data_IF_719756476781
#
_entry.id   IF_719756476781
#
_cell.length_a   1.000
_cell.length_b   1.000
_cell.length_c   1.000
_cell.angle_alpha   90.00
_cell.angle_beta   90.00
_cell.angle_gamma   90.00
#
_symmetry.space_group_name_H-M   'P 1'
#
loop_
_entity.id
_entity.type
_entity.pdbx_description
1 polymer ?
#
# COMPACT_ATOMS: atom_id res chain seq x y z
N UNK A 1 -19.03 -10.70 -0.15
CA UNK A 1 -19.99 -9.18 -0.77
C UNK A 1 -18.33 -8.51 -1.26
N UNK A 2 -19.18 -8.00 -2.42
CA UNK A 2 -17.90 -7.51 -3.67
C UNK A 2 -18.27 -5.97 -3.31
N UNK A 3 -16.78 -5.36 -2.52
CA UNK A 3 -16.77 -4.04 -1.85
C UNK A 3 -15.94 -3.54 -3.02
N UNK A 4 -16.37 -2.55 -3.51
CA UNK A 4 -15.59 -2.01 -5.01
C UNK A 4 -15.42 -0.54 -4.52
N UNK A 5 -15.80 -0.09 -3.12
CA UNK A 5 -15.43 0.89 -2.58
C UNK A 5 -15.31 0.96 -1.36
N UNK A 6 -14.06 1.07 -0.82
CA UNK A 6 -13.78 1.49 0.49
C UNK A 6 -13.98 3.23 1.29
N UNK A 7 -14.31 3.54 2.16
CA UNK A 7 -13.79 4.97 2.83
C UNK A 7 -13.82 4.85 4.12
N UNK A 8 -12.46 5.45 4.56
CA UNK A 8 -12.15 5.30 5.48
C UNK A 8 -11.35 6.85 6.43
N UNK A 9 -12.33 7.40 7.10
CA UNK A 9 -11.38 8.79 7.26
C UNK A 9 -11.28 9.69 6.05
N UNK A 10 -10.27 9.84 5.68
CA UNK A 10 -9.10 10.72 4.72
C UNK A 10 -8.82 9.59 3.40
N UNK A 11 -8.82 8.34 3.88
CA UNK A 11 -8.74 7.74 2.97
C UNK A 11 -10.09 6.81 2.19
N UNK A 12 -9.73 6.93 1.05
CA UNK A 12 -10.61 5.61 0.02
C UNK A 12 -10.30 5.11 -1.04
N UNK A 13 -10.60 4.21 -1.74
CA UNK A 13 -10.40 3.79 -2.77
C UNK A 13 -12.06 3.57 -3.20
N UNK A 14 -11.52 3.09 -4.76
CA UNK A 14 -12.36 2.78 -5.39
C UNK A 14 -12.17 1.81 -6.88
N UNK A 15 -12.17 0.82 -7.41
CA UNK A 15 -12.12 -0.39 -7.72
C UNK A 15 -13.44 -0.34 -8.78
N UNK A 16 -12.87 -0.39 -10.24
CA UNK A 16 -14.01 -0.58 -11.06
C UNK A 16 -13.17 -1.37 -11.93
N UNK A 17 -14.10 -2.20 -13.33
CA UNK A 17 -13.35 -3.00 -14.27
C UNK A 17 -12.28 -2.27 -15.32
N UNK A 18 -12.02 -0.95 -14.81
CA UNK A 18 -11.64 0.10 -16.20
C UNK A 18 -10.62 1.01 -15.12
N UNK A 19 -10.37 1.32 -13.66
CA UNK A 19 -10.05 2.44 -12.92
C UNK A 19 -9.71 1.49 -11.97
N UNK A 20 -8.84 2.30 -10.83
CA UNK A 20 -8.76 2.08 -9.57
C UNK A 20 -8.39 3.27 -9.08
N UNK A 21 -9.03 4.04 -8.29
CA UNK A 21 -8.64 5.72 -7.83
C UNK A 21 -8.57 5.36 -6.37
N UNK A 22 -7.99 6.62 -6.06
CA UNK A 22 -7.21 5.94 -4.22
C UNK A 22 -7.14 7.81 -3.71
N UNK A 23 -8.27 7.55 -3.10
CA UNK A 23 -7.87 8.97 -2.31
C UNK A 23 -7.02 8.69 -0.87
N UNK A 24 -6.20 9.00 -0.66
CA UNK A 24 -5.24 9.17 0.79
C UNK A 24 -4.99 11.01 1.67
N UNK A 25 -5.26 10.89 3.44
CA UNK A 25 -5.41 11.77 3.61
C UNK A 25 -3.60 12.83 3.86
N UNK A 26 -2.67 11.62 3.18
CA UNK A 26 -1.68 13.30 3.04
C UNK A 26 -1.93 13.95 1.46
N UNK A 27 -2.54 13.84 1.02
CA UNK A 27 -3.62 14.33 -0.63
C UNK A 27 -4.07 15.53 -0.02
N UNK A 28 -3.43 16.43 -0.55
CA UNK A 28 -4.51 17.83 -0.43
C UNK A 28 -5.83 17.59 -0.44
N UNK A 29 -7.13 18.13 -0.10
CA UNK A 29 -8.91 17.95 -0.29
C UNK A 29 -9.12 17.74 -1.31
N UNK A 30 -9.53 16.89 -1.25
CA UNK A 30 -10.32 16.64 -3.10
C UNK A 30 -9.23 15.98 -4.36
N UNK A 31 -7.58 16.04 -4.03
CA UNK A 31 -7.42 15.15 -4.71
C UNK A 31 -7.05 13.96 -4.56
N UNK A 32 -6.95 13.20 -5.51
CA UNK A 32 -6.74 11.97 -5.50
C UNK A 32 -6.06 11.26 -6.49
N UNK A 33 -5.48 10.54 -6.75
CA UNK A 33 -5.05 8.95 -7.53
C UNK A 33 -5.80 8.60 -8.21
N UNK A 34 -5.49 8.29 -9.61
CA UNK A 34 -6.34 7.32 -10.59
C UNK A 34 -5.25 6.36 -11.41
N UNK A 35 -5.16 5.00 -11.35
CA UNK A 35 -5.09 4.65 -12.20
C UNK A 35 -5.95 4.32 -13.39
N UNK A 36 -5.68 4.45 -14.47
CA UNK A 36 -6.90 3.97 -15.84
C UNK A 36 -5.93 2.47 -16.38
N UNK A 37 -6.59 1.77 -16.46
CA UNK A 37 -6.13 0.30 -17.50
C UNK A 37 -7.33 -0.13 -18.57
N UNK A 38 -8.40 0.56 -18.75
CA UNK A 38 -9.69 0.58 -19.49
C UNK A 38 -8.99 -0.02 -20.87
N UNK A 39 -9.47 -1.94 -20.98
CA UNK A 39 -9.17 -2.45 -22.00
C UNK A 39 -9.17 -1.90 -23.43
N UNK A 40 -10.58 -0.52 -23.66
CA UNK A 40 -10.16 -0.15 -24.70
C UNK A 40 -9.25 0.80 -25.31
N UNK A 41 -8.01 1.46 -24.20
CA UNK A 41 -6.93 2.22 -24.33
C UNK A 41 -5.79 1.36 -24.71
N UNK A 42 -4.80 1.84 -25.30
CA UNK A 42 -3.48 1.53 -25.43
C UNK A 42 -2.64 1.03 -24.41
N UNK A 43 -3.06 2.48 -23.68
CA UNK A 43 -1.89 2.56 -21.92
C UNK A 43 -2.72 2.44 -21.07
N UNK A 44 -2.25 1.95 -20.38
CA UNK A 44 -2.24 2.50 -18.64
C UNK A 44 -1.92 3.47 -18.35
N UNK A 45 -2.88 4.19 -17.59
CA UNK A 45 -2.21 5.51 -17.05
C UNK A 45 -2.35 6.14 -15.99
N UNK A 46 -1.13 6.49 -14.95
CA UNK A 46 -1.39 7.05 -13.94
C UNK A 46 -1.68 8.44 -13.82
N UNK A 47 -2.58 9.09 -12.73
CA UNK A 47 -2.68 10.66 -12.87
C UNK A 47 -3.33 11.03 -11.67
N UNK A 48 -2.96 12.19 -11.75
CA UNK A 48 -3.80 13.18 -10.36
C UNK A 48 -4.89 13.76 -11.18
N UNK A 49 -6.01 13.78 -9.97
CA UNK A 49 -7.04 14.44 -10.48
C UNK A 49 -8.10 14.90 -9.18
N UNK A 50 -8.39 16.41 -9.46
CA UNK A 50 -8.95 16.95 -8.08
C UNK A 50 -10.21 16.81 -8.48
N UNK A 51 -10.85 16.98 -7.79
CA UNK A 51 -12.65 16.08 -7.67
C UNK A 51 -13.73 18.10 -7.61
N UNK A 52 -13.95 18.33 -8.27
CA UNK A 52 -14.81 19.87 -8.68
C UNK A 52 -16.18 19.12 -8.64
N UNK A 53 -17.03 20.42 -8.72
CA UNK A 53 -18.73 20.03 -9.24
C UNK A 53 -18.63 19.97 -10.69
N UNK A 54 -18.04 20.07 -11.57
CA UNK A 54 -18.30 19.51 -13.06
C UNK A 54 -17.62 18.34 -13.31
N UNK A 55 -18.47 17.72 -12.90
CA UNK A 55 -17.53 16.10 -13.25
C UNK A 55 -16.94 15.87 -14.90
N UNK A 56 -17.22 16.96 -15.38
CA UNK A 56 -16.65 17.01 -17.44
C UNK A 56 -15.25 17.31 -17.29
N UNK A 57 -15.24 18.26 -16.59
CA UNK A 57 -14.29 19.60 -16.63
C UNK A 57 -13.25 19.84 -15.24
N UNK A 58 -12.72 18.14 -14.86
CA UNK A 58 -11.96 18.02 -13.87
C UNK A 58 -11.10 18.50 -13.81
N UNK A 59 -10.06 19.20 -13.17
CA UNK A 59 -8.45 19.21 -13.13
C UNK A 59 -7.83 18.07 -13.41
N UNK A 60 -6.80 17.46 -13.96
CA UNK A 60 -6.40 16.22 -13.93
C UNK A 60 -5.13 16.64 -14.66
N UNK A 61 -4.00 15.66 -14.56
CA UNK A 61 -2.42 15.77 -14.72
C UNK A 61 -1.43 14.10 -14.92
N UNK A 62 -1.75 13.83 -15.63
CA UNK A 62 -1.09 12.60 -16.07
C UNK A 62 0.73 12.74 -15.78
N UNK A 63 0.88 11.81 -15.36
CA UNK A 63 2.54 11.60 -14.21
C UNK A 63 2.83 10.91 -15.06
N UNK A 64 2.36 9.17 -15.52
CA UNK A 64 3.12 8.28 -15.96
C UNK A 64 2.05 7.72 -16.93
N UNK A 65 2.86 7.65 -18.31
CA UNK A 65 1.41 6.36 -19.32
C UNK A 65 2.80 5.22 -19.39
N UNK A 66 2.54 4.10 -19.86
CA UNK A 66 2.98 2.97 -19.93
C UNK A 66 1.89 2.31 -21.13
N UNK A 67 2.14 1.42 -22.05
CA UNK A 67 1.92 1.02 -23.47
C UNK A 67 1.19 -0.12 -22.64
N UNK A 68 0.33 -0.75 -23.03
CA UNK A 68 -0.16 -2.46 -22.01
C UNK A 68 1.18 -4.03 -22.74
N UNK A 69 1.31 -3.74 -23.91
CA UNK A 69 2.40 -4.30 -24.17
C UNK A 69 3.92 -4.52 -23.85
N UNK A 70 4.40 -2.99 -23.39
CA UNK A 70 5.29 -2.81 -22.42
C UNK A 70 5.02 -3.41 -21.05
N UNK A 71 3.45 -3.08 -20.53
CA UNK A 71 3.40 -3.46 -19.06
C UNK A 71 3.40 -4.69 -19.44
N UNK A 72 2.89 -5.72 -20.11
CA UNK A 72 3.22 -7.13 -20.10
C UNK A 72 3.97 -7.81 -20.48
N UNK A 73 5.70 -7.11 -21.32
CA UNK A 73 6.56 -7.71 -21.07
C UNK A 73 7.41 -7.82 -19.78
N UNK A 74 6.87 -6.34 -19.36
CA UNK A 74 7.56 -6.11 -18.11
C UNK A 74 7.37 -6.73 -16.96
N UNK A 75 5.79 -7.15 -16.59
CA UNK A 75 5.21 -8.14 -15.62
C UNK A 75 6.27 -9.48 -15.77
N UNK A 76 6.45 -10.07 -16.75
CA UNK A 76 7.53 -11.53 -16.65
C UNK A 76 8.80 -11.32 -15.60
N UNK A 77 9.42 -10.37 -15.90
CA UNK A 77 10.97 -9.22 -15.18
C UNK A 77 9.91 -9.06 -14.00
N UNK A 78 8.99 -8.51 -13.76
CA UNK A 78 8.88 -7.84 -12.68
C UNK A 78 8.90 -8.44 -11.44
N UNK A 79 7.60 -9.79 -11.40
CA UNK A 79 7.44 -10.50 -10.50
C UNK A 79 8.02 -10.98 -9.57
N UNK A 80 9.73 -11.89 -10.60
CA UNK A 80 10.67 -12.49 -9.69
C UNK A 80 11.54 -11.06 -9.57
N UNK A 81 11.68 -9.93 -9.71
CA UNK A 81 12.58 -9.02 -9.27
C UNK A 81 12.10 -7.86 -7.74
N UNK A 82 10.45 -7.96 -7.74
CA UNK A 82 10.21 -7.80 -6.76
C UNK A 82 10.05 -8.48 -6.06
N UNK A 83 9.55 -9.73 -6.11
CA UNK A 83 9.68 -10.70 -4.76
C UNK A 83 11.24 -10.73 -4.57
N UNK A 84 12.36 -10.71 -5.11
CA UNK A 84 13.67 -10.56 -4.78
C UNK A 84 14.28 -9.48 -3.92
N UNK A 85 13.28 -8.41 -4.26
CA UNK A 85 13.67 -6.86 -3.89
C UNK A 85 13.13 -6.20 -2.95
N UNK A 86 11.67 -6.33 -2.53
CA UNK A 86 10.74 -6.49 -1.35
C UNK A 86 11.28 -7.31 -0.33
N UNK A 87 11.32 -8.81 -0.21
CA UNK A 87 11.38 -8.97 0.39
C UNK A 87 12.71 -9.45 1.03
N UNK A 88 13.11 -9.67 2.47
CA UNK A 88 13.88 -10.18 3.01
C UNK A 88 14.22 -11.05 3.85
N UNK A 89 14.98 -12.28 3.87
CA UNK A 89 15.42 -13.57 4.65
C UNK A 89 15.13 -13.32 6.31
N UNK A 90 14.29 -13.98 6.85
CA UNK A 90 13.58 -13.52 8.05
C UNK A 90 14.76 -14.53 8.84
N UNK A 91 15.35 -14.17 9.96
CA UNK A 91 16.09 -14.86 11.07
C UNK A 91 15.11 -15.45 12.12
N UNK A 92 14.03 -16.45 11.95
CA UNK A 92 13.49 -16.98 13.47
C UNK A 92 14.47 -17.52 14.32
N UNK A 93 15.19 -17.82 14.48
CA UNK A 93 15.86 -17.92 15.27
C UNK A 93 16.65 -16.54 15.79
N UNK A 94 17.34 -15.80 15.43
CA UNK A 94 17.80 -14.28 15.85
C UNK A 94 16.31 -13.55 16.37
N UNK A 95 15.27 -13.86 15.81
CA UNK A 95 14.25 -13.16 16.32
C UNK A 95 13.80 -13.70 17.62
N UNK A 96 13.61 -15.01 18.12
CA UNK A 96 13.60 -16.01 18.78
C UNK A 96 14.22 -15.02 20.18
N UNK A 97 15.63 -15.34 20.03
CA UNK A 97 16.57 -14.86 21.04
C UNK A 97 16.67 -13.94 21.66
N UNK A 98 16.23 -12.69 20.96
CA UNK A 98 15.90 -11.11 20.65
C UNK A 98 15.18 -10.70 21.56
N UNK A 99 13.95 -12.12 21.46
CA UNK A 99 12.39 -11.63 22.59
C UNK A 99 12.47 -12.52 23.84
N UNK A 100 13.54 -13.65 24.13
CA UNK A 100 13.52 -14.48 25.29
C UNK A 100 12.53 -15.64 25.43
N UNK A 101 12.53 -15.88 23.76
CA UNK A 101 11.42 -17.23 23.21
C UNK A 101 10.00 -16.64 23.55
N UNK A 102 9.94 -15.32 24.23
CA UNK A 102 8.33 -14.88 24.34
C UNK A 102 7.59 -14.21 22.77
N UNK A 103 7.71 -15.23 21.97
CA UNK A 103 6.99 -14.69 21.08
C UNK A 103 5.70 -15.78 20.44
N UNK A 104 5.01 -14.96 20.33
CA UNK A 104 3.37 -15.83 20.25
C UNK A 104 3.42 -15.87 18.28
N UNK A 105 2.43 -16.96 17.90
CA UNK A 105 2.35 -17.31 16.76
C UNK A 105 1.44 -17.02 16.22
N UNK A 106 0.65 -16.57 15.43
CA UNK A 106 -0.50 -16.61 15.22
C UNK A 106 -0.69 -17.17 13.12
N UNK A 107 -0.59 -18.45 13.33
CA UNK A 107 -0.45 -18.95 11.35
C UNK A 107 -2.24 -18.56 10.40
N UNK A 108 -1.39 -18.10 9.16
CA UNK A 108 -2.37 -17.72 8.15
C UNK A 108 -3.50 -18.65 8.57
N UNK A 109 -3.82 -19.84 8.53
CA UNK A 109 -4.54 -21.29 8.80
C UNK A 109 -5.12 -20.94 9.92
N UNK A 110 -5.08 -20.66 10.61
CA UNK A 110 -5.85 -20.16 11.90
C UNK A 110 -6.65 -19.04 12.09
N UNK A 111 -5.62 -17.81 10.79
CA UNK A 111 -6.71 -16.55 10.87
C UNK A 111 -7.84 -17.02 9.70
N UNK A 112 -7.92 -17.66 9.40
CA UNK A 112 -8.84 -18.36 8.24
C UNK A 112 -9.51 -19.37 8.55
N UNK A 113 -9.02 -20.28 9.46
CA UNK A 113 -10.11 -21.30 9.85
C UNK A 113 -10.60 -21.53 11.39
N UNK A 114 -10.21 -20.29 12.01
CA UNK A 114 -10.42 -20.40 13.43
C UNK A 114 -11.95 -19.38 13.67
N UNK A 115 -12.70 -19.38 14.47
CA UNK A 115 -13.59 -18.53 15.03
C UNK A 115 -13.07 -16.61 15.29
N UNK A 116 -11.51 -16.90 15.58
CA UNK A 116 -10.83 -15.59 15.09
C UNK A 116 -11.32 -14.63 13.99
N UNK A 117 -11.20 -14.94 12.94
CA UNK A 117 -11.88 -13.88 12.11
C UNK A 117 -13.13 -13.53 11.95
N UNK A 118 -14.36 -14.30 12.90
CA UNK A 118 -15.45 -13.95 13.19
C UNK A 118 -15.52 -13.29 14.53
N UNK A 119 -14.72 -14.08 15.36
CA UNK A 119 -14.75 -12.85 16.50
C UNK A 119 -14.20 -11.57 16.26
N UNK A 120 -12.92 -11.31 15.28
CA UNK A 120 -12.50 -9.98 15.05
C UNK A 120 -13.37 -9.26 14.04
N UNK A 121 -13.93 -10.00 13.05
CA UNK A 121 -15.03 -9.46 12.13
C UNK A 121 -16.23 -8.74 13.66
N UNK A 122 -16.42 -9.70 14.46
CA UNK A 122 -17.84 -9.45 15.72
C UNK A 122 -17.18 -7.91 16.17
N UNK A 123 -16.48 -8.01 16.79
CA UNK A 123 -15.48 -6.99 18.04
C UNK A 123 -15.25 -5.95 16.94
N UNK A 124 -14.75 -5.67 15.72
CA UNK A 124 -14.55 -4.56 14.72
C UNK A 124 -15.84 -4.24 14.61
N UNK A 125 -16.96 -4.75 13.97
CA UNK A 125 -18.55 -4.11 13.38
C UNK A 125 -18.91 -3.93 14.64
N UNK A 126 -18.95 -4.58 15.67
CA UNK A 126 -19.22 -3.63 17.62
C UNK A 126 -18.77 -2.19 17.64
N UNK A 127 -17.54 -2.16 17.60
CA UNK A 127 -16.50 -0.79 17.66
C UNK A 127 -16.81 0.02 16.82
N UNK A 128 -16.85 -0.67 15.89
CA UNK A 128 -16.98 0.47 14.40
C UNK A 128 -18.65 0.79 14.25
N UNK A 129 -19.24 0.20 15.08
CA UNK A 129 -21.04 0.44 14.72
C UNK A 129 -21.80 1.78 15.00
N UNK A 130 -21.20 2.46 15.75
CA UNK A 130 -21.94 3.58 15.78
C UNK A 130 -21.08 5.13 14.93
N UNK A 131 -19.87 4.50 13.88
CA UNK A 131 -19.41 5.68 13.15
C UNK A 131 -19.51 4.75 12.04
N UNK A 132 -19.63 3.32 11.81
CA UNK A 132 -19.64 2.79 10.53
C UNK A 132 -21.87 2.78 9.82
N UNK A 133 -21.73 3.26 8.23
CA UNK A 133 -22.82 2.74 7.70
C UNK A 133 -22.44 2.14 6.50
N UNK A 134 -23.03 1.05 6.23
CA UNK A 134 -23.39 0.43 4.69
C UNK A 134 -24.14 1.55 3.82
N UNK A 135 -24.35 1.69 2.88
CA UNK A 135 -24.87 2.82 2.08
C UNK A 135 -24.81 1.83 0.50
N UNK A 136 -26.02 2.41 -0.19
CA UNK A 136 -25.87 2.33 -1.60
C UNK A 136 -26.03 0.30 -1.84
N UNK A 137 -27.13 0.21 -1.12
CA UNK A 137 -27.21 -1.61 -1.04
C UNK A 137 -26.42 -2.68 -0.90
N UNK A 138 -25.46 -2.30 -0.18
CA UNK A 138 -24.35 -3.20 0.42
C UNK A 138 -23.18 -3.14 -0.44
N UNK A 139 -22.97 -2.02 -1.01
CA UNK A 139 -21.46 -1.84 -2.24
C UNK A 139 -20.68 -0.40 -1.78
N UNK A 140 -21.39 0.04 -0.92
CA UNK A 140 -19.94 0.99 0.31
C UNK A 140 -20.22 0.99 1.99
N UNK A 141 -19.43 0.92 2.10
CA UNK A 141 -18.92 0.87 3.97
C UNK A 141 -18.44 2.32 3.79
N UNK A 142 -18.95 3.06 4.37
CA UNK A 142 -18.50 4.37 5.08
C UNK A 142 -18.32 4.46 6.45
N UNK A 143 -16.96 4.76 7.05
CA UNK A 143 -16.82 5.05 8.29
C UNK A 143 -16.74 6.58 8.51
N UNK A 144 -17.55 7.18 9.30
CA UNK A 144 -17.18 8.71 9.58
C UNK A 144 -17.13 8.74 11.43
N UNK A 145 -16.14 9.12 11.74
CA UNK A 145 -15.06 9.80 12.98
C UNK A 145 -14.04 10.01 13.35
N UNK A 146 -13.73 9.67 14.64
CA UNK A 146 -12.53 9.38 14.67
C UNK A 146 -11.93 7.88 15.08
N UNK A 147 -11.70 7.58 13.41
CA UNK A 147 -11.01 5.92 13.68
C UNK A 147 -9.94 5.91 14.46
N UNK A 148 -9.16 6.95 14.63
CA UNK A 148 -8.06 5.97 15.64
C UNK A 148 -8.04 6.13 17.29
N UNK A 149 -9.03 7.26 17.33
CA UNK A 149 -9.31 6.90 18.95
C UNK A 149 -10.00 5.80 19.21
N UNK A 150 -11.27 5.49 17.72
CA UNK A 150 -11.65 3.77 17.68
C UNK A 150 -10.52 2.61 18.43
N UNK A 151 -9.98 2.85 16.91
CA UNK A 151 -8.95 1.67 17.29
C UNK A 151 -8.11 1.33 18.12
N UNK A 152 -7.42 2.97 18.88
CA UNK A 152 -6.79 2.83 20.28
C UNK A 152 -7.50 2.26 21.23
N UNK A 153 -8.75 2.83 21.59
CA UNK A 153 -9.48 2.01 22.63
C UNK A 153 -10.24 0.50 22.01
N UNK A 154 -10.06 0.01 20.42
CA UNK A 154 -10.22 -1.10 20.48
C UNK A 154 -9.05 -2.18 20.66
N UNK A 155 -8.27 -1.56 20.36
CA UNK A 155 -6.65 -2.16 20.79
C UNK A 155 -6.07 -2.74 21.98
N UNK A 156 -6.68 -1.23 23.35
CA UNK A 156 -6.97 -1.29 24.34
C UNK A 156 -7.94 -2.19 24.97
N UNK A 157 -8.46 -2.72 24.18
CA UNK A 157 -9.85 -4.01 25.09
C UNK A 157 -8.99 -5.19 25.26
N UNK A 158 -8.32 -4.98 26.69
CA UNK A 158 -7.51 -6.55 27.28
C UNK A 158 -8.02 -7.56 26.80
N UNK A 159 -9.63 -7.71 26.80
CA UNK A 159 -10.34 -9.44 26.44
C UNK A 159 -9.35 -9.53 24.71
N UNK A 160 -9.19 -8.41 23.84
CA UNK A 160 -8.61 -8.62 22.46
C UNK A 160 -7.57 -8.84 22.14
N UNK A 161 -6.60 -8.34 23.37
CA UNK A 161 -5.23 -8.65 23.28
C UNK A 161 -5.19 -10.02 23.98
N UNK A 162 -5.54 -10.30 25.14
CA UNK A 162 -5.82 -11.36 25.90
C UNK A 162 -6.03 -12.50 25.01
N UNK A 163 -7.39 -12.19 23.86
CA UNK A 163 -7.86 -13.45 22.70
C UNK A 163 -6.80 -13.69 21.92
N UNK A 164 -5.79 -12.64 21.47
CA UNK A 164 -5.02 -12.80 20.50
C UNK A 164 -3.63 -13.44 20.93
N UNK A 165 -3.53 -13.30 22.48
CA UNK A 165 -2.30 -14.00 23.00
C UNK A 165 -2.89 -15.35 23.21
N UNK A 166 -3.83 -15.47 23.64
CA UNK A 166 -4.14 -17.31 23.84
C UNK A 166 -4.34 -17.59 22.66
N UNK A 167 -4.90 -17.45 21.56
CA UNK A 167 -5.26 -17.96 20.20
C UNK A 167 -3.48 -17.78 19.66
N UNK A 168 -2.21 -17.15 20.11
CA UNK A 168 -1.22 -17.58 19.85
C UNK A 168 -0.24 -18.46 20.14
N UNK A 169 0.00 -19.55 19.76
CA UNK A 169 0.46 -20.66 20.18
C UNK A 169 1.80 -20.40 20.35
N UNK A 170 2.99 -20.64 20.87
CA UNK A 170 4.33 -21.07 20.85
C UNK A 170 5.09 -21.82 20.01
N UNK A 171 5.87 -21.07 18.89
CA UNK A 171 6.20 -21.93 17.95
C UNK A 171 7.05 -22.82 18.40
N UNK A 172 6.85 -24.04 18.12
CA UNK A 172 7.96 -25.06 18.51
C UNK A 172 8.28 -25.54 17.36
N UNK A 173 9.73 -26.08 17.39
CA UNK A 173 10.78 -26.20 15.58
C UNK A 173 10.14 -27.59 15.20
N UNK A 174 9.31 -27.86 15.90
CA UNK A 174 8.48 -29.18 15.32
C UNK A 174 7.31 -28.54 13.85
N UNK A 175 6.56 -27.67 14.42
CA UNK A 175 5.88 -27.17 13.87
C UNK A 175 6.22 -26.01 13.41
N UNK A 176 7.21 -25.39 13.24
CA UNK A 176 7.76 -24.51 12.15
C UNK A 176 7.82 -25.28 10.77
N UNK A 177 7.74 -26.53 10.39
CA UNK A 177 8.07 -26.73 8.81
C UNK A 177 7.10 -27.19 8.40
N UNK A 178 5.40 -27.13 9.37
CA UNK A 178 4.42 -26.76 8.64
C UNK A 178 3.44 -25.80 8.24
N UNK A 179 4.49 -24.65 8.48
CA UNK A 179 3.32 -23.24 8.52
C UNK A 179 3.93 -22.80 7.25
N UNK A 180 2.80 -22.54 6.60
CA UNK A 180 3.40 -21.54 5.50
C UNK A 180 3.27 -20.12 5.24
N UNK A 181 2.85 -19.52 6.50
CA UNK A 181 2.67 -18.12 7.27
C UNK A 181 2.11 -17.70 8.44
N UNK A 182 2.47 -16.40 9.02
CA UNK A 182 1.30 -16.15 9.95
C UNK A 182 1.90 -14.57 10.49
N UNK A 183 1.80 -13.90 11.50
CA UNK A 183 1.78 -13.20 12.49
C UNK A 183 2.47 -13.63 13.58
N UNK A 184 4.13 -13.23 13.62
CA UNK A 184 4.84 -13.14 14.97
C UNK A 184 4.23 -12.25 16.24
N UNK A 185 3.98 -12.39 17.35
CA UNK A 185 3.83 -11.49 18.12
C UNK A 185 4.59 -11.01 19.36
N UNK A 186 5.16 -10.10 19.77
CA UNK A 186 5.40 -10.24 20.82
C UNK A 186 4.91 -8.76 21.39
N UNK A 187 5.36 -7.93 22.34
CA UNK A 187 4.50 -7.37 23.55
C UNK A 187 4.69 -5.74 22.71
N UNK A 188 5.68 -5.38 22.35
CA UNK A 188 6.38 -4.45 21.57
C UNK A 188 5.70 -4.26 19.71
N UNK A 189 5.61 -5.59 19.31
CA UNK A 189 5.70 -5.57 17.84
C UNK A 189 4.99 -6.34 17.37
N UNK A 190 4.39 -6.87 16.20
CA UNK A 190 3.61 -7.40 14.85
C UNK A 190 4.29 -7.68 13.72
N UNK A 191 4.74 -8.84 13.83
CA UNK A 191 5.57 -9.25 11.92
C UNK A 191 5.08 -10.06 11.27
N UNK A 192 4.86 -9.88 10.40
CA UNK A 192 3.98 -10.77 9.12
C UNK A 192 5.40 -11.20 8.04
N UNK A 193 5.16 -12.80 8.28
CA UNK A 193 6.22 -13.40 8.05
C UNK A 193 5.45 -14.80 7.28
N UNK A 194 6.19 -14.98 6.07
CA UNK A 194 6.07 -16.65 5.37
C UNK A 194 7.01 -17.06 4.70
N UNK A 195 6.87 -18.36 4.19
CA UNK A 195 7.73 -19.27 3.94
C UNK A 195 7.61 -19.43 2.35
N UNK A 196 9.07 -19.18 1.82
CA UNK A 196 9.24 -19.81 0.57
C UNK A 196 10.28 -20.67 0.38
N UNK A 197 10.05 -22.23 0.01
CA UNK A 197 11.09 -22.78 -0.02
C UNK A 197 11.90 -23.32 1.12
N UNK A 198 11.33 -23.39 2.37
CA UNK A 198 11.68 -23.50 3.10
C UNK A 198 12.35 -22.88 4.24
N UNK A 199 12.77 -21.25 3.69
CA UNK A 199 13.05 -20.35 4.33
C UNK A 199 12.22 -19.17 4.50
N UNK A 200 12.04 -18.64 5.39
CA UNK A 200 11.21 -17.86 6.64
C UNK A 200 11.50 -15.97 5.41
N UNK A 201 10.37 -15.12 5.23
CA UNK A 201 10.82 -14.15 4.71
C UNK A 201 9.67 -13.00 4.98
N UNK A 202 10.51 -11.53 5.40
CA UNK A 202 9.00 -10.82 5.83
C UNK A 202 9.40 -9.71 4.26
N UNK A 203 8.78 -8.09 4.60
CA UNK A 203 8.46 -7.30 3.64
C UNK A 203 9.87 -6.05 4.47
N UNK A 204 10.50 -5.94 3.54
CA UNK A 204 11.50 -4.60 3.28
C UNK A 204 11.23 -3.03 4.09
N UNK A 205 11.17 -2.45 4.78
CA UNK A 205 11.19 -1.22 4.50
C UNK A 205 11.41 -0.37 3.38
N UNK A 206 11.10 -0.14 2.24
CA UNK A 206 11.48 0.67 1.52
C UNK A 206 10.79 1.80 1.65
N UNK A 207 11.44 2.79 1.10
CA UNK A 207 10.99 4.54 0.62
C UNK A 207 9.99 3.93 -0.43
N UNK A 208 9.52 5.20 -0.50
CA UNK A 208 8.65 5.33 -2.46
C UNK A 208 9.43 5.08 -3.99
N UNK A 209 10.92 5.59 -2.86
CA UNK A 209 11.83 6.09 -3.91
C UNK A 209 12.55 4.76 -4.03
N UNK A 210 12.78 4.26 -3.08
CA UNK A 210 13.84 2.76 -3.93
C UNK A 210 12.31 1.50 -4.49
N UNK A 211 11.51 1.27 -3.77
CA UNK A 211 9.88 0.52 -4.55
C UNK A 211 9.54 1.03 -5.79
N UNK A 212 9.83 2.69 -6.27
CA UNK A 212 9.59 2.69 -7.60
C UNK A 212 10.88 2.66 -8.83
N UNK A 213 12.19 2.47 -7.96
CA UNK A 213 13.53 2.28 -8.48
C UNK A 213 13.72 0.49 -9.24
N UNK A 214 12.63 -0.24 -8.44
CA UNK A 214 12.91 -1.08 -8.38
C UNK A 214 12.36 -1.59 -10.25
N UNK A 215 11.08 -0.72 -10.57
CA UNK A 215 10.71 -0.93 -11.73
C UNK A 215 10.87 -0.08 -13.18
N UNK A 216 11.41 1.31 -12.98
CA UNK A 216 12.16 1.60 -13.72
C UNK A 216 13.39 2.25 -13.19
N UNK A 217 14.30 3.17 -14.49
CA UNK A 217 15.54 3.44 -13.92
C UNK A 217 15.48 4.49 -12.43
N UNK A 218 16.23 4.65 -12.07
CA UNK A 218 16.55 6.04 -10.35
C UNK A 218 15.91 6.81 -11.27
N UNK A 219 16.55 7.75 -11.98
CA UNK A 219 16.59 8.54 -13.07
C UNK A 219 15.08 9.10 -13.07
N UNK A 220 14.24 7.69 -13.70
CA UNK A 220 13.11 7.51 -14.21
C UNK A 220 12.00 7.81 -12.93
N UNK A 221 13.04 6.58 -11.51
CA UNK A 221 11.78 6.96 -10.50
C UNK A 221 11.93 8.62 -9.77
N UNK A 222 12.97 9.46 -9.88
CA UNK A 222 13.04 10.45 -9.39
C UNK A 222 11.88 11.51 -10.09
N UNK A 223 12.33 11.35 -11.69
CA UNK A 223 11.32 12.41 -12.74
C UNK A 223 9.94 12.37 -12.32
N UNK A 224 9.46 10.88 -12.05
CA UNK A 224 7.82 10.27 -11.27
C UNK A 224 7.38 11.12 -10.43
N UNK A 225 8.87 11.25 -9.02
CA UNK A 225 8.32 11.45 -7.78
C UNK A 225 7.99 12.96 -7.76
N UNK A 226 9.70 13.73 -8.61
CA UNK A 226 8.88 15.46 -8.98
C UNK A 226 7.88 15.99 -9.75
N UNK A 227 7.61 15.11 -10.52
CA UNK A 227 6.19 15.19 -11.47
C UNK A 227 4.76 15.04 -10.56
N UNK A 228 5.19 14.46 -9.79
CA UNK A 228 3.66 13.73 -8.92
C UNK A 228 3.72 15.21 -8.03
N UNK A 229 4.68 15.99 -7.17
CA UNK A 229 4.99 16.45 -6.59
C UNK A 229 4.74 18.13 -6.96
N UNK A 230 5.13 18.29 -8.52
CA UNK A 230 4.38 19.21 -8.92
C UNK A 230 3.46 19.29 -9.38
N UNK A 231 2.26 18.36 -9.80
CA UNK A 231 1.10 18.67 -10.53
C UNK A 231 0.25 18.78 -8.99
N UNK A 232 0.80 18.46 -7.50
CA UNK A 232 -0.14 18.54 -6.59
C UNK A 232 -0.24 19.87 -6.41
N UNK A 233 1.07 20.39 -6.26
CA UNK A 233 1.03 22.32 -6.24
C UNK A 233 -0.16 22.67 -7.56
N UNK A 234 0.54 22.35 -8.79
CA UNK A 234 -0.49 22.85 -9.63
C UNK A 234 -2.25 22.68 -9.33
N UNK A 235 -2.76 21.35 -9.18
CA UNK A 235 -3.91 21.13 -8.67
C UNK A 235 -4.54 21.53 -7.47
N UNK A 236 -3.74 22.24 -6.59
CA UNK A 236 -4.22 22.54 -5.43
C UNK A 236 -4.91 24.14 -6.16
N UNK A 237 -4.76 24.73 -6.81
CA UNK A 237 -4.86 25.46 -7.67
C UNK A 237 -6.32 26.10 -8.51
N UNK A 238 -6.07 24.67 -9.36
CA UNK A 238 -6.70 24.41 -10.36
C UNK A 238 -8.25 24.13 -10.24
N UNK A 239 -8.94 24.66 -10.83
CA UNK A 239 -10.60 24.49 -11.14
C UNK A 239 -10.92 23.93 -11.92
N UNK A 240 -10.52 23.86 -13.50
CA UNK A 240 -11.01 23.57 -14.72
C UNK A 240 -10.08 22.69 -15.34
N UNK A 241 -10.19 21.30 -16.16
CA UNK A 241 -9.42 20.78 -16.68
C UNK A 241 -8.17 21.87 -17.91
N UNK A 242 -8.32 23.02 -18.49
CA UNK A 242 -7.86 23.97 -19.01
C UNK A 242 -7.20 24.56 -18.63
N UNK A 243 -6.87 24.74 -16.57
CA UNK A 243 -6.27 25.30 -16.50
C UNK A 243 -4.78 24.26 -15.93
N UNK A 244 -5.00 22.89 -16.25
CA UNK A 244 -3.97 21.81 -16.05
C UNK A 244 -3.60 21.18 -17.15
N UNK A 245 -4.10 21.70 -18.67
CA UNK A 245 -3.91 21.27 -19.94
C UNK A 245 -2.51 21.35 -20.17
N UNK A 246 -1.74 22.56 -20.00
CA UNK A 246 -0.60 22.91 -20.47
C UNK A 246 0.29 22.09 -19.66
N UNK A 247 -0.11 21.26 -18.58
CA UNK A 247 1.14 20.15 -17.37
C UNK A 247 0.54 18.83 -18.01
N UNK A 248 0.38 19.07 -18.58
CA UNK A 248 -0.30 17.12 -19.38
C UNK A 248 0.88 16.82 -20.10
N UNK A 249 1.97 16.21 -19.96
CA UNK A 249 3.11 15.87 -20.81
C UNK A 249 3.51 15.27 -19.76
N UNK A 250 3.17 13.34 -19.59
CA UNK A 250 3.27 12.48 -18.88
C UNK A 250 4.73 11.85 -19.44
N UNK A 251 5.72 11.52 -18.29
CA UNK A 251 6.33 10.00 -18.55
C UNK A 251 6.01 9.31 -19.16
N UNK A 252 6.51 8.54 -20.19
CA UNK A 252 5.95 7.53 -20.91
C UNK A 252 6.93 6.69 -20.60
N UNK A 253 6.63 5.53 -19.97
CA UNK A 253 7.47 4.27 -20.36
C UNK A 253 7.16 3.71 -21.23
N UNK A 254 8.71 3.48 -21.76
CA UNK A 254 9.06 2.31 -22.99
C UNK A 254 9.90 1.42 -22.48
N UNK A 255 10.19 0.19 -22.93
CA UNK A 255 10.85 -0.96 -22.46
C UNK A 255 12.47 -0.52 -22.20
N UNK A 256 12.89 -0.74 -20.78
CA UNK A 256 14.00 -0.32 -20.40
C UNK A 256 14.87 -0.70 -21.10
N UNK A 257 15.69 0.06 -21.85
CA UNK A 257 16.89 -0.03 -22.71
C UNK A 257 17.62 -0.06 -21.49
N UNK A 258 18.49 -1.41 -21.49
CA UNK A 258 19.07 -2.68 -20.69
C UNK A 258 20.29 -1.65 -19.57
N UNK A 259 20.14 -0.29 -19.78
CA UNK A 259 21.37 0.51 -19.29
C UNK A 259 21.12 1.12 -18.18
N UNK A 260 20.81 0.37 -17.02
CA UNK A 260 21.22 0.98 -15.37
C UNK A 260 22.44 1.66 -15.67
N UNK A 261 22.95 2.64 -15.93
CA UNK A 261 24.09 3.75 -15.42
C UNK A 261 23.65 4.43 -14.21
N UNK A 262 25.08 4.05 -13.49
CA UNK A 262 25.03 5.01 -12.15
C UNK A 262 24.74 6.14 -12.21
N UNK A 263 23.59 6.86 -11.94
CA UNK A 263 23.56 8.39 -12.07
C UNK A 263 23.78 8.81 -11.02
N UNK A 264 25.21 9.68 -10.47
CA UNK A 264 25.28 10.59 -9.34
C UNK A 264 24.98 12.02 -10.05
N UNK A 265 23.99 12.49 -9.08
CA UNK A 265 23.63 14.19 -9.66
C UNK A 265 24.34 15.24 -8.70
N UNK A 266 25.72 15.81 -10.24
CA UNK A 266 26.40 16.61 -9.84
C UNK A 266 25.85 18.16 -9.20
N UNK A 267 24.30 17.97 -8.75
CA UNK A 267 23.63 19.29 -8.26
C UNK A 267 23.09 18.94 -6.61
N UNK A 268 23.35 18.02 -6.40
CA UNK A 268 22.10 17.92 -5.20
C UNK A 268 23.13 17.19 -4.24
N UNK A 269 23.34 18.48 -3.06
CA UNK A 269 24.04 18.14 -1.74
C UNK A 269 22.81 17.87 -0.99
N UNK A 270 22.76 16.35 -1.38
CA UNK A 270 22.16 15.68 -0.43
C UNK A 270 23.12 14.65 -0.09
N UNK A 271 24.07 15.09 0.33
CA UNK A 271 25.41 14.37 1.35
C UNK A 271 24.34 14.48 2.65
N UNK A 272 24.28 12.86 2.96
CA UNK A 272 23.42 12.37 4.04
C UNK A 272 23.83 13.31 5.67
N UNK A 273 22.41 13.13 6.16
CA UNK A 273 22.42 12.56 7.05
C UNK A 273 21.02 11.95 7.52
N UNK A 274 20.84 10.76 7.47
CA UNK A 274 19.51 9.70 8.23
C UNK A 274 18.70 10.15 9.02
N UNK A 275 18.05 11.10 8.91
CA UNK A 275 17.51 11.90 10.04
C UNK A 275 16.35 12.27 9.66
N UNK A 276 16.05 12.85 9.05
CA UNK A 276 14.67 13.87 8.35
C UNK A 276 14.15 14.11 7.04
N UNK A 277 13.45 12.51 7.08
CA UNK A 277 12.38 11.63 6.39
C UNK A 277 11.50 10.39 7.12
N UNK A 278 11.34 10.93 8.57
CA UNK A 278 9.92 11.06 9.32
C UNK A 278 9.22 11.73 9.47
N UNK A 279 8.19 12.41 8.92
CA UNK A 279 7.06 13.31 8.94
C UNK A 279 6.05 12.99 7.79
#
# INVERSE_FOLDING_TARGET
MDIRNLEINDFWCRLSDRVFSIGLGILPKDIHCTLVFDNLLEDVNFHLTKNTANHNDKPQIKIVIINKEVLYQMAEDILPSFFTNILERFDMKSYREKHNDEVGFISTTEIENSDLEAVFKNAISEAFSDISKIKSAGKKLEIKGDINSKLENFVIKDELVDFIFNTAEAIEESYEKSLDGGILLTQEEATHIFRIDSEWYTFKNLSVFELLSLFVTRKTAYQIICRTINALEVLKEAKTYGDTEKYNYPIRIVLPDTDLDAFICPKCKLSGSEHDLHA
#
